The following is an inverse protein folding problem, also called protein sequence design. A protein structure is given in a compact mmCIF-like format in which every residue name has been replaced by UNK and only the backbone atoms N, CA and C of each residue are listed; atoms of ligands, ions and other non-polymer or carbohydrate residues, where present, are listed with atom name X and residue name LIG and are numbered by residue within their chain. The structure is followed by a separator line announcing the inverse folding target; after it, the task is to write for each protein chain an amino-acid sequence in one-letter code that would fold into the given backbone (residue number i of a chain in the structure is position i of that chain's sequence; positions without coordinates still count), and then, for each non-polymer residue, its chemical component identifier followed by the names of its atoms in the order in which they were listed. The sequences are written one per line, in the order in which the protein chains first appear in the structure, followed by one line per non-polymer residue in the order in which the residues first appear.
data_IF_710501149810
#
_entry.id   IF_710501149810
#
_cell.length_a   1.000
_cell.length_b   1.000
_cell.length_c   1.000
_cell.angle_alpha   90.00
_cell.angle_beta   90.00
_cell.angle_gamma   90.00
#
_symmetry.space_group_name_H-M   'P 1'
#
loop_
_entity.id
_entity.type
_entity.pdbx_description
1 polymer ?
#
# COMPACT_ATOMS: atom_id res chain seq x y z
N UNK A 1 -61.07 7.32 -8.79
CA UNK A 1 -60.21 7.02 -9.90
C UNK A 1 -58.87 7.77 -9.72
N UNK A 2 -57.99 7.05 -8.77
CA UNK A 2 -56.70 7.02 -8.71
C UNK A 2 -55.67 7.31 -9.87
N UNK A 3 -54.92 7.85 -9.98
CA UNK A 3 -53.54 8.36 -10.36
C UNK A 3 -52.38 7.66 -10.45
N UNK A 4 -52.03 6.44 -11.62
CA UNK A 4 -50.62 5.90 -11.65
C UNK A 4 -49.24 6.63 -12.09
N UNK A 5 -48.97 6.70 -11.14
CA UNK A 5 -47.32 7.01 -11.01
C UNK A 5 -46.41 5.47 -11.52
N UNK A 6 -45.75 6.25 -12.84
CA UNK A 6 -44.77 5.19 -13.50
C UNK A 6 -44.07 5.15 -12.61
N UNK A 7 -43.17 4.00 -12.38
CA UNK A 7 -41.58 3.59 -11.96
C UNK A 7 -40.80 3.62 -13.16
N UNK A 8 -39.58 4.18 -12.87
CA UNK A 8 -38.64 4.57 -13.71
C UNK A 8 -37.74 3.67 -13.24
N UNK A 9 -37.65 2.26 -13.70
CA UNK A 9 -36.80 1.48 -13.49
C UNK A 9 -35.42 1.43 -14.31
N UNK A 10 -34.15 2.38 -13.34
CA UNK A 10 -32.86 1.94 -14.11
C UNK A 10 -32.39 0.91 -14.46
N UNK A 11 -32.24 -0.04 -15.14
CA UNK A 11 -31.23 -0.93 -15.15
C UNK A 11 -29.75 -0.77 -15.72
N UNK A 12 -29.12 -1.23 -15.02
CA UNK A 12 -27.46 -1.31 -14.79
C UNK A 12 -27.26 -2.43 -15.89
N UNK A 13 -27.29 -1.99 -17.28
CA UNK A 13 -26.60 -2.66 -18.36
C UNK A 13 -25.20 -3.48 -18.00
N UNK A 14 -25.21 -4.73 -17.61
CA UNK A 14 -23.67 -5.52 -17.74
C UNK A 14 -23.55 -5.69 -19.33
N UNK A 15 -22.80 -5.33 -19.87
CA UNK A 15 -22.05 -5.46 -21.20
C UNK A 15 -21.36 -6.48 -21.30
N UNK A 16 -21.29 -7.66 -21.77
CA UNK A 16 -20.69 -8.81 -22.27
C UNK A 16 -20.27 -8.75 -23.08
N UNK A 17 -18.95 -8.86 -23.39
CA UNK A 17 -18.56 -9.38 -24.67
C UNK A 17 -17.10 -10.06 -24.83
N UNK A 18 -17.78 -11.48 -25.69
CA UNK A 18 -17.41 -12.58 -25.66
C UNK A 18 -16.38 -12.58 -27.19
N UNK A 19 -15.15 -12.58 -27.73
CA UNK A 19 -14.69 -12.79 -28.52
C UNK A 19 -14.01 -14.02 -28.68
N UNK A 20 -14.80 -15.07 -29.86
CA UNK A 20 -14.26 -16.29 -30.43
C UNK A 20 -12.96 -15.49 -31.11
N UNK A 21 -11.89 -16.41 -31.61
CA UNK A 21 -11.44 -16.70 -32.49
C UNK A 21 -10.84 -17.73 -33.21
N UNK A 22 -11.12 -18.67 -33.80
CA UNK A 22 -10.81 -20.01 -34.15
C UNK A 22 -9.91 -20.22 -35.01
N UNK A 23 -9.09 -21.18 -34.80
CA UNK A 23 -7.87 -21.48 -35.63
C UNK A 23 -8.38 -22.03 -36.71
N UNK A 24 -7.62 -21.75 -38.05
CA UNK A 24 -7.55 -22.43 -39.36
C UNK A 24 -5.81 -22.37 -40.06
N UNK A 25 -6.05 -23.65 -40.26
CA UNK A 25 -4.48 -23.99 -41.23
C UNK A 25 -4.86 -23.69 -42.54
N UNK A 26 -3.85 -23.75 -43.33
CA UNK A 26 -3.55 -23.60 -44.66
C UNK A 26 -1.82 -23.30 -44.82
N UNK A 27 -1.31 -24.65 -45.11
CA UNK A 27 -0.15 -24.43 -45.83
C UNK A 27 -0.28 -24.67 -47.38
N UNK A 28 0.72 -24.11 -47.94
CA UNK A 28 1.79 -24.40 -49.11
C UNK A 28 2.76 -23.39 -49.85
N UNK A 29 4.09 -23.75 -49.72
CA UNK A 29 4.93 -24.14 -50.39
C UNK A 29 5.71 -23.11 -51.19
N UNK A 30 6.80 -23.41 -50.90
CA UNK A 30 8.02 -23.29 -52.13
C UNK A 30 8.48 -21.82 -52.34
N UNK A 31 9.72 -21.26 -51.73
CA UNK A 31 10.90 -20.74 -52.74
C UNK A 31 12.19 -20.63 -51.67
N UNK A 32 13.60 -21.44 -52.29
CA UNK A 32 14.51 -21.80 -51.80
C UNK A 32 15.36 -20.48 -52.58
N UNK A 33 16.38 -19.95 -51.58
CA UNK A 33 18.09 -19.64 -51.85
C UNK A 33 18.22 -18.95 -50.19
N UNK A 34 19.50 -18.95 -50.05
CA UNK A 34 20.65 -20.08 -50.25
C UNK A 34 21.77 -19.74 -49.22
N UNK A 35 22.71 -20.81 -48.88
CA UNK A 35 24.21 -20.66 -48.42
C UNK A 35 23.75 -20.25 -46.98
N UNK A 36 24.08 -21.67 -46.40
CA UNK A 36 24.68 -21.72 -45.34
C UNK A 36 26.06 -22.17 -45.13
N UNK A 37 27.07 -21.42 -44.28
CA UNK A 37 28.36 -21.57 -44.15
C UNK A 37 28.24 -22.88 -42.10
N UNK A 38 28.43 -23.89 -42.55
CA UNK A 38 28.68 -24.81 -41.94
C UNK A 38 29.87 -25.22 -40.63
N UNK A 39 30.10 -25.61 -39.59
CA UNK A 39 30.96 -26.41 -38.98
C UNK A 39 30.51 -27.42 -37.62
N UNK A 40 30.70 -28.35 -38.10
CA UNK A 40 29.94 -29.32 -37.14
C UNK A 40 31.22 -29.76 -36.38
N UNK A 41 30.71 -30.15 -34.64
CA UNK A 41 30.68 -31.45 -33.90
C UNK A 41 31.49 -32.80 -34.52
N UNK A 42 31.82 -33.25 -34.08
CA UNK A 42 31.24 -34.14 -32.74
C UNK A 42 32.90 -34.85 -31.47
N UNK A 43 32.88 -34.95 -30.26
CA UNK A 43 32.30 -36.06 -29.80
C UNK A 43 33.73 -36.41 -29.14
N UNK A 44 33.27 -37.45 -27.96
CA UNK A 44 33.50 -37.21 -26.55
C UNK A 44 35.32 -38.27 -25.71
N UNK A 45 35.06 -37.80 -24.60
CA UNK A 45 34.97 -39.28 -23.54
C UNK A 45 35.70 -38.96 -22.22
N UNK A 46 35.72 -40.09 -20.61
CA UNK A 46 36.03 -39.14 -19.56
C UNK A 46 37.41 -40.09 -19.41
N UNK A 47 37.40 -39.89 -18.21
CA UNK A 47 38.42 -40.74 -17.27
C UNK A 47 38.35 -40.21 -15.78
N UNK A 48 38.05 -41.12 -14.37
CA UNK A 48 38.16 -40.80 -13.47
C UNK A 48 39.67 -41.78 -12.60
N UNK A 49 39.70 -40.82 -11.75
CA UNK A 49 40.75 -41.55 -10.49
C UNK A 49 40.65 -41.03 -8.73
N UNK A 50 40.38 -41.98 -8.05
CA UNK A 50 40.71 -41.46 -6.67
C UNK A 50 41.38 -43.21 -6.27
N UNK A 51 41.82 -43.56 -5.00
CA UNK A 51 42.47 -42.71 -3.97
C UNK A 51 43.71 -43.54 -3.26
N UNK A 52 45.06 -42.85 -2.36
CA UNK A 52 45.39 -42.96 -0.85
C UNK A 52 46.90 -43.76 -1.25
N UNK A 53 47.68 -44.32 0.32
CA UNK A 53 47.78 -43.15 0.83
C UNK A 53 49.38 -42.93 2.05
N UNK A 54 49.10 -41.84 2.86
CA UNK A 54 50.20 -42.62 3.86
C UNK A 54 50.39 -41.22 4.75
N UNK A 55 50.33 -40.92 6.27
CA UNK A 55 51.06 -40.13 7.33
C UNK A 55 52.05 -41.02 8.49
N UNK A 56 52.96 -40.36 9.36
CA UNK A 56 51.90 -38.99 10.08
C UNK A 56 53.54 -38.12 10.77
N UNK A 57 53.70 -37.31 11.03
CA UNK A 57 54.42 -36.76 11.52
C UNK A 57 53.59 -34.72 12.68
N UNK A 58 53.82 -34.93 13.37
CA UNK A 58 53.71 -33.76 14.99
C UNK A 58 54.64 -33.74 16.14
N UNK A 59 54.60 -32.53 16.51
CA UNK A 59 54.14 -31.30 16.81
C UNK A 59 55.53 -30.53 17.09
N UNK A 60 55.66 -29.49 16.27
CA UNK A 60 56.71 -27.92 17.03
C UNK A 60 55.84 -26.63 17.04
N UNK A 61 56.30 -26.33 18.15
CA UNK A 61 55.29 -24.82 18.37
C UNK A 61 55.51 -23.07 18.19
N UNK A 62 55.02 -22.34 17.59
CA UNK A 62 55.63 -21.00 17.05
C UNK A 62 54.32 -20.35 17.45
N UNK A 63 54.36 -19.49 18.53
CA UNK A 63 53.86 -17.99 18.45
C UNK A 63 53.16 -17.52 17.79
N UNK A 64 51.95 -16.84 18.13
CA UNK A 64 51.11 -15.75 18.15
C UNK A 64 51.43 -14.60 17.43
N UNK A 65 51.43 -14.37 15.97
CA UNK A 65 51.43 -12.61 15.83
C UNK A 65 50.00 -12.33 15.18
N UNK A 66 49.28 -11.52 15.81
CA UNK A 66 47.97 -11.05 15.15
C UNK A 66 48.37 -10.12 14.05
N UNK A 67 47.58 -9.93 12.93
CA UNK A 67 47.37 -8.53 11.81
C UNK A 67 46.33 -7.81 12.10
N UNK A 68 46.21 -6.37 11.97
CA UNK A 68 45.64 -5.03 12.58
C UNK A 68 44.36 -5.42 12.38
N UNK A 69 43.24 -4.87 13.01
CA UNK A 69 42.33 -4.86 13.02
C UNK A 69 41.76 -3.60 11.43
N UNK A 70 41.03 -3.45 10.52
CA UNK A 70 40.45 -2.54 9.92
C UNK A 70 39.04 -2.68 11.35
N UNK A 71 38.75 -1.35 11.44
CA UNK A 71 37.52 -0.95 11.95
C UNK A 71 36.37 -1.11 11.07
N UNK A 72 36.06 -2.51 11.91
CA UNK A 72 34.62 -2.99 11.26
C UNK A 72 33.27 -1.95 12.00
N UNK A 73 33.11 -1.05 11.13
CA UNK A 73 31.73 -0.33 11.61
C UNK A 73 30.51 -1.50 12.51
N UNK A 74 31.21 -1.40 13.23
CA UNK A 74 29.52 -2.09 14.37
C UNK A 74 28.24 -1.71 13.32
N UNK A 75 27.78 -2.57 12.76
CA UNK A 75 26.29 -2.18 13.06
C UNK A 75 25.64 -2.36 13.72
N UNK A 76 24.34 -1.67 14.29
CA UNK A 76 24.13 -2.18 16.05
C UNK A 76 23.09 -3.50 15.67
N UNK A 77 24.00 -4.32 16.01
CA UNK A 77 22.70 -5.49 16.05
C UNK A 77 21.37 -5.58 17.06
N UNK A 78 20.14 -5.38 16.85
CA UNK A 78 19.12 -5.21 17.63
C UNK A 78 19.18 -6.66 18.39
N UNK A 79 19.46 -6.61 19.08
CA UNK A 79 19.15 -7.36 20.49
C UNK A 79 17.98 -7.68 20.30
N UNK A 80 16.91 -8.77 20.27
CA UNK A 80 16.07 -9.28 20.04
C UNK A 80 15.18 -8.97 21.33
N UNK A 81 15.25 -8.28 22.21
CA UNK A 81 14.77 -8.45 23.62
C UNK A 81 13.89 -7.02 23.95
N UNK A 82 14.19 -6.14 23.05
CA UNK A 82 13.01 -5.03 23.31
C UNK A 82 11.75 -4.92 22.25
N UNK A 83 11.72 -5.82 21.97
CA UNK A 83 10.15 -6.12 21.23
C UNK A 83 8.58 -5.88 22.18
N UNK A 84 8.38 -4.94 22.40
CA UNK A 84 6.94 -5.00 23.15
C UNK A 84 5.87 -5.65 22.72
N UNK A 85 5.26 -6.56 23.15
CA UNK A 85 4.63 -7.70 22.82
C UNK A 85 5.13 -8.70 21.44
N UNK A 86 5.52 -9.91 22.13
CA UNK A 86 5.44 -11.02 21.09
C UNK A 86 3.96 -11.67 21.26
N UNK A 87 2.78 -10.92 20.52
CA UNK A 87 1.54 -11.24 20.44
C UNK A 87 1.19 -11.26 18.92
N UNK A 88 0.77 -12.60 18.74
CA UNK A 88 0.47 -13.05 17.13
C UNK A 88 -0.14 -11.60 16.34
N UNK A 89 0.35 -11.59 15.42
CA UNK A 89 0.00 -9.87 14.55
C UNK A 89 -1.70 -10.44 14.14
N UNK A 90 -2.48 -9.77 14.85
CA UNK A 90 -4.25 -10.16 14.66
C UNK A 90 -4.75 -10.60 13.00
N UNK A 91 -3.57 -10.15 12.15
CA UNK A 91 -3.85 -10.20 11.18
C UNK A 91 -2.49 -11.29 10.20
N UNK A 92 -3.17 -11.99 9.64
CA UNK A 92 -2.14 -12.86 9.10
C UNK A 92 -1.14 -12.11 7.83
N UNK A 93 -0.26 -12.31 7.73
CA UNK A 93 0.40 -12.37 6.30
C UNK A 93 -0.25 -12.64 5.24
N UNK A 94 -0.40 -12.21 3.72
CA UNK A 94 -0.45 -12.62 2.63
C UNK A 94 0.60 -12.53 1.67
N UNK A 95 1.04 -13.83 1.65
CA UNK A 95 2.38 -13.47 1.01
C UNK A 95 2.87 -13.80 -0.47
N UNK A 96 3.91 -13.55 -1.25
CA UNK A 96 3.83 -13.70 -2.20
C UNK A 96 2.90 -13.31 -3.15
N UNK A 97 2.55 -12.29 -3.12
CA UNK A 97 1.10 -11.73 -3.87
C UNK A 97 1.48 -10.43 -5.40
N UNK A 98 1.43 -10.66 -6.03
CA UNK A 98 1.58 -9.65 -7.26
C UNK A 98 0.64 -8.34 -7.41
N UNK A 99 1.14 -7.44 -7.23
CA UNK A 99 0.96 -5.94 -6.83
C UNK A 99 1.05 -5.16 -8.33
N UNK A 100 -0.05 -4.91 -8.73
CA UNK A 100 -0.02 -3.55 -10.01
C UNK A 100 0.08 -2.46 -9.34
N UNK A 101 0.37 -1.73 -10.09
CA UNK A 101 0.16 0.14 -9.94
C UNK A 101 -1.07 0.61 -10.06
N UNK A 102 -2.19 1.19 -9.55
CA UNK A 102 -3.08 2.27 -9.93
C UNK A 102 -2.79 3.41 -9.40
N UNK A 103 -3.57 4.24 -9.62
CA UNK A 103 -3.32 5.91 -9.76
C UNK A 103 -4.50 7.15 -9.76
N UNK A 104 -5.28 7.74 -8.83
CA UNK A 104 -6.18 8.51 -8.31
C UNK A 104 -6.06 9.57 -9.86
N UNK A 105 -7.15 9.85 -10.64
CA UNK A 105 -7.21 10.41 -11.71
C UNK A 105 -7.19 9.83 -13.20
N UNK A 106 -6.34 8.29 -13.37
CA UNK A 106 -6.39 7.67 -14.50
C UNK A 106 -7.81 7.82 -15.31
N UNK A 107 -7.57 8.33 -16.34
CA UNK A 107 -8.45 8.25 -17.18
C UNK A 107 -8.53 7.31 -18.37
N UNK A 108 -9.84 6.58 -18.31
CA UNK A 108 -9.66 5.02 -19.13
C UNK A 108 -9.10 5.20 -20.51
N UNK A 109 -8.40 3.84 -20.90
CA UNK A 109 -7.87 3.69 -21.99
C UNK A 109 -8.55 2.26 -22.66
N UNK A 110 -8.01 2.17 -23.89
CA UNK A 110 -8.40 0.79 -24.90
C UNK A 110 -7.94 -0.71 -24.09
N UNK A 111 -7.60 -0.64 -22.68
CA UNK A 111 -6.94 -1.54 -21.97
C UNK A 111 -7.20 -1.59 -20.84
N UNK A 112 -7.78 -0.59 -20.46
CA UNK A 112 -8.39 -0.28 -18.90
C UNK A 112 -9.50 0.57 -19.15
N UNK A 113 -10.63 0.08 -19.34
CA UNK A 113 -12.14 0.95 -19.88
C UNK A 113 -12.25 1.85 -18.38
N UNK A 114 -11.83 1.07 -16.92
CA UNK A 114 -12.63 1.58 -15.75
C UNK A 114 -11.40 2.70 -15.26
N UNK A 115 -12.09 4.10 -15.17
CA UNK A 115 -11.60 5.23 -15.10
C UNK A 115 -11.04 5.06 -13.40
N UNK A 116 -9.97 5.74 -13.15
CA UNK A 116 -9.98 6.14 -11.31
C UNK A 116 -10.25 7.23 -10.92
N UNK A 117 -11.07 8.35 -11.62
CA UNK A 117 -11.33 9.56 -11.06
C UNK A 117 -12.13 9.32 -9.65
N UNK A 118 -12.83 7.91 -9.62
CA UNK A 118 -13.46 7.76 -8.65
C UNK A 118 -13.05 6.66 -7.58
N UNK A 119 -13.28 6.67 -6.69
CA UNK A 119 -13.04 5.27 -5.85
C UNK A 119 -14.91 4.57 -5.43
N UNK A 120 -14.50 3.46 -5.48
CA UNK A 120 -15.72 2.34 -5.01
C UNK A 120 -16.30 3.29 -3.68
N UNK A 121 -15.77 4.32 -2.82
CA UNK A 121 -16.30 5.11 -1.92
C UNK A 121 -16.41 6.77 -2.05
N UNK A 122 -15.57 7.03 -3.13
CA UNK A 122 -15.49 8.39 -3.28
C UNK A 122 -15.80 9.06 -4.28
N UNK A 123 -16.78 9.42 -4.90
CA UNK A 123 -17.68 9.81 -6.41
C UNK A 123 -16.59 10.78 -6.68
N UNK A 124 -15.85 11.66 -5.60
CA UNK A 124 -15.24 12.96 -6.22
C UNK A 124 -13.79 12.81 -6.00
N UNK A 125 -13.23 11.85 -6.05
CA UNK A 125 -11.86 11.10 -5.72
C UNK A 125 -10.64 11.94 -6.24
N UNK A 126 -10.65 12.40 -7.11
CA UNK A 126 -9.41 13.19 -7.88
C UNK A 126 -9.69 14.80 -7.36
N UNK A 127 -10.76 15.09 -7.42
CA UNK A 127 -10.99 16.56 -6.72
C UNK A 127 -11.22 16.30 -5.02
N UNK A 128 -10.93 15.17 -4.52
CA UNK A 128 -10.68 15.55 -3.06
C UNK A 128 -9.94 14.84 -2.41
N UNK A 129 -9.00 14.35 -3.66
CA UNK A 129 -7.02 14.21 -3.54
C UNK A 129 -6.20 14.87 -3.91
N UNK A 130 -7.31 16.41 -4.53
CA UNK A 130 -6.25 17.34 -4.86
C UNK A 130 -6.24 17.54 -6.67
N UNK A 131 -5.88 16.64 -7.07
CA UNK A 131 -5.26 16.43 -8.68
C UNK A 131 -5.10 15.08 -8.73
N UNK A 132 -4.65 15.29 -10.44
CA UNK A 132 -4.22 13.69 -10.63
C UNK A 132 -2.69 13.69 -10.18
N UNK A 133 -3.09 12.33 -9.85
CA UNK A 133 -1.54 11.65 -8.91
C UNK A 133 -0.63 11.08 -10.10
N UNK A 134 0.39 11.86 -10.56
CA UNK A 134 0.78 11.17 -11.46
C UNK A 134 2.15 10.20 -11.30
N UNK A 135 2.08 8.88 -12.19
CA UNK A 135 2.50 8.10 -11.80
C UNK A 135 4.29 7.90 -12.44
N UNK A 136 4.52 8.88 -12.92
CA UNK A 136 6.12 9.10 -13.33
C UNK A 136 6.76 8.95 -11.84
N UNK A 137 7.73 8.11 -11.78
CA UNK A 137 8.55 8.22 -10.87
C UNK A 137 9.57 9.66 -10.75
N UNK A 138 9.94 10.12 -12.01
CA UNK A 138 10.33 11.94 -12.00
C UNK A 138 9.35 12.93 -12.07
N UNK A 139 8.35 12.80 -11.70
CA UNK A 139 7.59 13.80 -11.17
C UNK A 139 6.89 13.60 -9.38
N UNK A 140 7.66 13.03 -8.41
CA UNK A 140 7.56 12.42 -7.88
C UNK A 140 8.59 13.47 -6.46
N UNK A 141 7.76 14.14 -5.16
CA UNK A 141 8.71 14.74 -4.34
C UNK A 141 9.25 13.76 -3.63
N UNK A 142 10.67 14.16 -2.42
CA UNK A 142 11.17 13.28 -1.81
C UNK A 142 10.17 13.07 -1.10
N UNK A 143 9.00 13.24 -0.66
CA UNK A 143 8.07 12.78 -0.06
C UNK A 143 6.95 11.50 -0.44
N UNK A 144 7.41 11.62 -1.47
CA UNK A 144 6.72 10.69 -2.67
C UNK A 144 5.00 11.04 -3.12
N UNK A 145 4.74 12.38 -3.47
CA UNK A 145 3.92 12.83 -3.56
C UNK A 145 3.95 13.41 -4.72
N UNK A 146 2.62 13.60 -6.15
CA UNK A 146 3.43 14.41 -6.74
C UNK A 146 3.43 16.07 -6.47
N UNK A 147 4.59 16.20 -7.61
CA UNK A 147 4.89 17.35 -7.42
C UNK A 147 4.31 18.62 -8.23
N UNK A 148 3.47 18.72 -8.20
CA UNK A 148 2.16 19.71 -9.01
C UNK A 148 1.38 20.23 -8.14
N UNK A 149 0.71 19.30 -6.71
CA UNK A 149 0.00 19.94 -5.71
C UNK A 149 0.42 19.29 -4.26
N UNK A 150 0.20 19.90 -3.18
CA UNK A 150 0.33 19.07 -1.98
C UNK A 150 -0.90 18.14 -1.92
N UNK A 151 -0.92 16.60 -1.66
CA UNK A 151 -2.31 16.05 -1.84
C UNK A 151 -3.56 16.23 -0.34
N UNK A 152 -4.31 16.62 -0.59
CA UNK A 152 -5.73 16.57 0.67
C UNK A 152 -5.74 14.96 1.00
N UNK A 153 -5.60 14.33 0.13
CA UNK A 153 -5.81 13.06 0.95
C UNK A 153 -4.67 12.11 0.91
N UNK A 154 -4.21 11.29 1.95
CA UNK A 154 -3.13 10.35 2.03
C UNK A 154 -2.61 9.66 0.41
N UNK A 155 -1.19 10.27 0.56
CA UNK A 155 -1.12 9.53 -1.20
C UNK A 155 -0.44 8.39 -0.53
N UNK A 156 -0.51 7.64 0.15
CA UNK A 156 -0.71 5.81 0.28
C UNK A 156 -1.70 5.47 0.48
N UNK A 157 -1.84 5.23 -0.53
CA UNK A 157 -3.37 4.24 -0.83
C UNK A 157 -3.24 3.05 -1.65
N UNK A 158 -4.10 2.02 -1.41
CA UNK A 158 -4.11 0.60 -2.05
C UNK A 158 -5.87 0.27 -2.20
N UNK A 159 -5.76 -0.17 -3.19
CA UNK A 159 -7.23 -1.29 -2.90
C UNK A 159 -6.80 -2.72 -3.17
N UNK A 160 -8.32 -3.43 -2.59
CA UNK A 160 -7.91 -5.04 -2.10
C UNK A 160 -9.28 -5.55 -3.26
N UNK A 161 -9.28 -6.29 -3.55
CA UNK A 161 -10.35 -7.19 -4.16
C UNK A 161 -12.00 -7.27 -3.79
N UNK A 162 -12.29 -6.14 -3.06
CA UNK A 162 -13.49 -6.56 -2.05
C UNK A 162 -14.31 -5.09 -1.27
N UNK A 163 -15.62 -4.99 -1.81
CA UNK A 163 -16.66 -3.80 -1.86
C UNK A 163 -17.37 -4.72 -0.26
N UNK A 164 -17.74 -4.18 0.63
CA UNK A 164 -18.48 -4.37 1.88
C UNK A 164 -20.08 -3.91 1.33
N UNK A 165 -20.20 -2.94 0.07
CA UNK A 165 -21.77 -2.25 0.35
C UNK A 165 -22.10 -2.67 -1.38
N UNK A 166 -23.75 -2.48 -1.63
CA UNK A 166 -23.80 -3.14 -2.75
C UNK A 166 -24.30 -1.22 -3.57
N UNK A 167 -25.03 -0.58 -2.54
CA UNK A 167 -25.41 0.77 -3.06
C UNK A 167 -25.70 1.36 -1.61
N UNK A 168 -26.26 2.40 -1.43
CA UNK A 168 -26.76 3.27 -0.55
C UNK A 168 -27.17 2.95 0.79
N UNK A 169 -28.36 2.42 0.48
CA UNK A 169 -28.66 1.93 1.78
C UNK A 169 -28.13 -0.11 2.12
N UNK A 170 -27.74 -0.78 1.45
CA UNK A 170 -27.37 -2.22 1.61
C UNK A 170 -25.76 -2.55 2.22
N UNK A 171 -25.83 -3.31 2.78
CA UNK A 171 -24.28 -4.62 2.87
C UNK A 171 -24.33 -5.31 1.79
N UNK A 172 -23.25 -6.20 1.64
CA UNK A 172 -23.48 -7.12 1.29
C UNK A 172 -24.00 -8.31 2.30
N UNK A 173 -24.36 -9.64 1.95
CA UNK A 173 -25.06 -10.25 3.21
C UNK A 173 -24.03 -11.46 4.22
N UNK A 174 -22.58 -11.14 3.64
CA UNK A 174 -21.16 -11.83 4.36
C UNK A 174 -20.17 -10.68 5.20
N UNK A 175 -20.76 -9.56 4.63
CA UNK A 175 -19.74 -8.50 5.29
C UNK A 175 -19.87 -8.44 6.80
N UNK A 176 -21.10 -8.31 7.67
CA UNK A 176 -21.05 -9.01 8.91
C UNK A 176 -20.37 -9.91 9.82
N UNK A 177 -19.67 -10.60 8.08
CA UNK A 177 -19.52 -12.08 9.31
C UNK A 177 -17.90 -12.26 9.15
N UNK A 178 -17.77 -11.50 7.58
CA UNK A 178 -16.48 -11.43 7.57
C UNK A 178 -15.17 -10.75 7.75
N UNK A 179 -15.91 -9.53 7.53
CA UNK A 179 -14.92 -8.34 8.36
C UNK A 179 -14.76 -8.35 9.58
N UNK A 180 -13.14 -8.21 9.79
CA UNK A 180 -13.14 -8.69 11.14
C UNK A 180 -13.54 -7.37 12.24
N UNK A 181 -13.30 -6.42 11.72
CA UNK A 181 -13.60 -5.08 11.97
C UNK A 181 -15.44 -4.45 12.17
N UNK A 182 -16.30 -5.53 11.15
CA UNK A 182 -17.83 -4.70 10.87
C UNK A 182 -18.01 -4.44 12.20
N UNK A 183 -18.28 -4.93 13.80
CA UNK A 183 -19.37 -4.40 14.65
C UNK A 183 -18.59 -3.24 15.29
N UNK A 184 -17.33 -2.96 15.16
CA UNK A 184 -16.36 -1.62 15.70
C UNK A 184 -17.04 -0.26 14.96
N UNK A 185 -17.02 -0.80 13.43
CA UNK A 185 -17.29 0.54 12.83
C UNK A 185 -17.99 0.41 11.65
N UNK A 186 -19.31 -0.22 12.00
CA UNK A 186 -20.79 -0.42 11.84
C UNK A 186 -21.79 0.83 12.28
N UNK A 187 -21.84 1.93 11.51
CA UNK A 187 -22.76 2.81 11.61
C UNK A 187 -24.05 2.89 10.75
N UNK A 188 -24.32 2.62 9.89
CA UNK A 188 -25.65 2.28 9.34
C UNK A 188 -25.56 1.59 8.24
N UNK A 189 -26.61 1.23 7.61
CA UNK A 189 -26.79 0.17 6.21
C UNK A 189 -25.92 1.34 5.10
N UNK A 190 -25.91 0.21 4.01
CA UNK A 190 -24.98 1.05 2.75
C UNK A 190 -23.38 1.91 2.91
N UNK A 191 -23.22 2.27 4.23
CA UNK A 191 -22.05 2.69 4.78
C UNK A 191 -20.92 1.80 4.60
N UNK A 192 -20.17 1.83 3.92
CA UNK A 192 -18.51 1.26 3.93
C UNK A 192 -17.99 1.11 5.39
N UNK A 193 -17.60 -0.32 5.88
CA UNK A 193 -16.63 -0.03 6.99
C UNK A 193 -15.11 -0.28 6.63
N UNK A 194 -14.62 -0.71 5.23
CA UNK A 194 -13.92 -0.74 4.73
C UNK A 194 -12.60 -0.05 4.52
N UNK A 195 -13.39 1.27 4.24
CA UNK A 195 -12.25 2.40 3.97
C UNK A 195 -11.38 3.25 4.87
N UNK A 196 -10.45 3.97 4.71
CA UNK A 196 -9.05 3.96 5.49
C UNK A 196 -8.61 2.69 6.46
N UNK A 197 -9.25 1.48 6.15
CA UNK A 197 -8.38 0.60 7.25
C UNK A 197 -6.69 0.59 6.53
N UNK A 198 -5.74 0.60 7.49
CA UNK A 198 -4.34 0.08 7.30
C UNK A 198 -4.29 -0.99 6.95
N UNK A 199 -3.20 -1.06 6.10
CA UNK A 199 -2.04 -2.02 5.76
C UNK A 199 -1.02 -1.80 6.06
N UNK A 200 0.12 -2.84 6.15
CA UNK A 200 1.48 -3.10 5.88
C UNK A 200 1.52 -3.95 4.77
N UNK A 201 2.79 -3.48 3.93
CA UNK A 201 3.13 -4.09 2.67
C UNK A 201 4.76 -4.09 2.78
N UNK A 202 5.18 -5.28 2.32
CA UNK A 202 6.21 -5.77 2.96
C UNK A 202 6.73 -6.25 1.04
N UNK A 203 8.14 -5.60 0.72
CA UNK A 203 9.21 -5.99 -0.19
C UNK A 203 10.17 -5.77 0.26
N UNK A 204 11.17 -6.61 -0.48
CA UNK A 204 12.70 -6.92 0.24
C UNK A 204 12.89 -6.80 1.36
N UNK A 205 13.56 -5.82 1.89
CA UNK A 205 13.98 -5.54 2.97
C UNK A 205 13.10 -4.09 3.46
N UNK A 206 12.00 -3.64 2.79
CA UNK A 206 11.58 -2.17 3.12
C UNK A 206 9.52 -3.03 3.49
N UNK A 207 9.25 -2.08 4.43
CA UNK A 207 7.84 -1.95 4.53
C UNK A 207 7.36 -0.90 4.73
N UNK A 208 6.01 -0.56 3.83
CA UNK A 208 5.03 0.35 3.61
C UNK A 208 4.29 0.10 4.21
N UNK A 209 3.34 1.08 4.55
CA UNK A 209 1.89 1.27 5.30
C UNK A 209 0.75 2.20 4.85
N UNK A 210 -0.24 1.71 4.12
CA UNK A 210 -1.25 2.18 3.12
C UNK A 210 -2.13 2.28 3.58
N UNK A 211 -3.63 3.46 3.29
CA UNK A 211 -4.94 2.68 3.29
C UNK A 211 -5.46 2.45 2.05
N UNK A 212 -6.52 1.82 2.87
CA UNK A 212 -7.38 0.89 1.73
C UNK A 212 -8.29 2.04 1.20
N UNK A 213 -8.57 2.52 0.05
CA UNK A 213 -9.13 3.55 -0.17
C UNK A 213 -9.95 3.28 -1.79
N UNK A 214 -9.97 1.78 -2.11
CA UNK A 214 -10.76 1.83 -3.52
C UNK A 214 -11.11 -0.25 -2.92
N UNK A 215 -11.65 -0.82 -4.55
CA UNK A 215 -11.59 -1.60 -4.65
C UNK A 215 -11.07 -2.31 -5.75
N UNK A 216 -10.72 -3.31 -5.92
CA UNK A 216 -9.72 -3.99 -7.10
C UNK A 216 -8.53 -4.48 -6.42
N UNK A 217 -7.61 -5.33 -7.46
CA UNK A 217 -7.72 -5.71 -9.05
C UNK A 217 -9.03 -5.96 -9.36
N UNK A 218 -9.61 -6.09 -10.62
CA UNK A 218 -10.66 -6.92 -11.59
C UNK A 218 -11.97 -7.24 -10.69
N UNK A 219 -11.74 -7.64 -9.42
CA UNK A 219 -13.71 -8.20 -8.74
C UNK A 219 -13.20 -7.61 -7.43
N UNK A 220 -14.53 -7.40 -6.95
CA UNK A 220 -14.83 -6.95 -6.03
C UNK A 220 -15.70 -7.40 -5.27
N UNK A 221 -15.49 -9.14 -4.98
CA UNK A 221 -16.27 -10.38 -4.12
C UNK A 221 -15.40 -10.92 -3.59
N UNK A 222 -13.80 -10.68 -3.64
CA UNK A 222 -13.13 -11.91 -2.97
C UNK A 222 -13.20 -11.90 -1.85
N UNK A 223 -13.88 -11.61 -0.64
CA UNK A 223 -13.91 -11.80 0.94
C UNK A 223 -13.12 -13.21 1.16
N UNK A 224 -13.18 -14.10 0.72
CA UNK A 224 -12.35 -15.44 0.72
C UNK A 224 -10.79 -15.24 0.94
N UNK A 225 -10.34 -14.70 -0.43
CA UNK A 225 -8.77 -13.95 -0.40
C UNK A 225 -8.72 -12.87 0.56
N UNK A 226 -9.31 -11.98 0.57
CA UNK A 226 -8.91 -10.96 1.58
C UNK A 226 -9.17 -10.84 2.89
N UNK A 227 -10.27 -11.75 3.41
CA UNK A 227 -10.67 -12.08 4.75
C UNK A 227 -10.11 -13.62 5.31
N UNK A 228 -10.14 -14.47 4.24
CA UNK A 228 -9.61 -15.63 4.56
C UNK A 228 -8.07 -15.80 4.09
N UNK A 229 -7.67 -16.88 3.74
CA UNK A 229 -6.24 -17.95 3.49
C UNK A 229 -6.70 -18.07 2.59
N UNK A 230 -7.33 -17.49 1.11
CA UNK A 230 -7.34 -18.35 -0.16
C UNK A 230 -6.29 -17.15 -0.93
N UNK A 231 -6.06 -17.70 -2.28
CA UNK A 231 -5.09 -16.98 -3.21
C UNK A 231 -5.70 -15.86 -3.70
N UNK A 232 -5.84 -15.04 -4.79
CA UNK A 232 -6.30 -14.22 -5.39
C UNK A 232 -7.27 -15.00 -6.45
N UNK A 233 -8.58 -14.38 -6.17
CA UNK A 233 -9.42 -14.99 -7.24
C UNK A 233 -9.00 -14.50 -9.02
N UNK A 234 -8.97 -13.63 -8.72
CA UNK A 234 -8.45 -12.86 -10.24
C UNK A 234 -7.13 -13.83 -10.92
N UNK A 235 -7.19 -13.77 -12.44
CA UNK A 235 -6.36 -14.66 -12.87
C UNK A 235 -5.79 -13.45 -14.45
N UNK A 236 -6.08 -12.20 -14.36
CA UNK A 236 -5.75 -11.66 -15.02
C UNK A 236 -4.70 -10.79 -14.58
N UNK A 237 -3.78 -9.97 -15.51
CA UNK A 237 -2.39 -9.26 -15.27
C UNK A 237 -1.40 -9.95 -14.19
N UNK A 238 -1.48 -11.12 -14.62
CA UNK A 238 -0.61 -12.52 -13.59
C UNK A 238 -1.36 -12.87 -12.60
N UNK A 239 -2.73 -12.70 -11.96
CA UNK A 239 -3.32 -13.03 -10.62
C UNK A 239 -3.25 -11.65 -9.67
N UNK A 240 -3.12 -10.69 -10.39
CA UNK A 240 -3.08 -9.41 -9.52
C UNK A 240 -3.87 -9.49 -8.48
N UNK A 241 -3.86 -9.18 -7.27
CA UNK A 241 -4.58 -9.41 -5.87
C UNK A 241 -4.13 -8.30 -5.03
N UNK A 242 -3.57 -7.04 -5.32
CA UNK A 242 -3.90 -5.57 -4.75
C UNK A 242 -3.14 -4.64 -5.71
N UNK A 243 -3.79 -3.38 -5.92
CA UNK A 243 -3.49 -2.33 -6.36
C UNK A 243 -2.90 -1.39 -5.25
N UNK A 244 -1.52 -0.70 -5.72
CA UNK A 244 -0.35 0.63 -5.05
C UNK A 244 -0.27 1.20 -5.72
N UNK A 245 -0.58 2.65 -4.89
CA UNK A 245 -0.55 3.79 -5.00
C UNK A 245 0.80 4.12 -5.39
N UNK A 246 1.38 5.07 -6.20
CA UNK A 246 2.98 5.43 -7.17
C UNK A 246 3.47 5.55 -5.55
N UNK A 247 2.93 6.25 -4.76
CA UNK A 247 3.76 6.82 -3.18
C UNK A 247 4.43 5.57 -3.05
N UNK A 248 3.43 4.01 -2.62
CA UNK A 248 3.83 2.92 -1.96
C UNK A 248 4.85 2.26 -3.18
N UNK A 249 4.77 2.31 -4.27
CA UNK A 249 5.66 1.62 -5.26
C UNK A 249 7.20 2.25 -5.09
N UNK A 250 7.13 3.96 -5.19
CA UNK A 250 8.13 4.74 -5.26
C UNK A 250 8.72 4.17 -4.20
N UNK A 251 8.58 4.41 -2.61
CA UNK A 251 8.82 3.78 -1.27
C UNK A 251 9.47 2.04 -1.28
N UNK A 252 8.87 1.62 -1.85
CA UNK A 252 9.41 0.23 -1.75
C UNK A 252 10.37 -0.08 -2.81
N UNK A 253 10.59 0.75 -3.66
CA UNK A 253 11.57 0.53 -5.06
C UNK A 253 10.66 -0.64 -6.08
N UNK A 254 9.47 -0.34 -5.55
CA UNK A 254 9.11 -2.14 -6.98
C UNK A 254 8.89 -1.54 -8.36
N UNK A 255 9.15 -2.21 -9.05
CA UNK A 255 9.07 -2.34 -10.75
C UNK A 255 7.34 -1.79 -10.31
N UNK A 256 6.49 -1.29 -11.61
CA UNK A 256 5.03 -1.50 -11.97
C UNK A 256 4.29 -3.25 -11.81
N UNK A 257 4.86 -4.12 -11.07
CA UNK A 257 5.25 -5.14 -12.22
C UNK A 257 5.93 -6.10 -10.42
N UNK A 258 5.38 -5.90 -9.44
CA UNK A 258 5.77 -6.74 -8.37
C UNK A 258 5.30 -7.71 -7.69
N UNK A 259 6.04 -8.50 -6.92
CA UNK A 259 5.98 -9.56 -6.07
C UNK A 259 5.65 -9.18 -4.44
N UNK A 260 4.79 -8.63 -3.49
CA UNK A 260 4.71 -8.30 -2.09
C UNK A 260 4.28 -8.93 -1.13
N UNK A 261 4.31 -8.67 0.24
CA UNK A 261 3.12 -9.68 0.92
C UNK A 261 2.82 -7.92 1.72
N UNK A 262 1.56 -8.97 2.17
CA UNK A 262 0.78 -7.56 3.18
C UNK A 262 0.13 -7.80 4.06
N UNK A 263 -0.53 -7.26 4.77
CA UNK A 263 -1.41 -7.53 6.15
C UNK A 263 -2.08 -6.31 6.37
N UNK A 264 -3.54 -6.83 7.08
CA UNK A 264 -4.08 -5.48 7.77
C UNK A 264 -3.58 -5.19 9.39
N UNK A 265 -3.24 -3.75 9.54
CA UNK A 265 -2.64 -3.33 10.84
C UNK A 265 -3.63 -2.89 10.94
N UNK A 266 -3.62 -2.56 12.64
CA UNK A 266 -4.26 -1.82 13.66
C UNK A 266 -3.41 -0.23 13.43
N UNK A 267 -4.16 0.96 13.68
CA UNK A 267 -3.56 2.23 13.82
C UNK A 267 -2.27 1.96 14.84
N UNK A 268 -2.51 1.43 15.88
CA UNK A 268 -0.92 1.31 16.69
C UNK A 268 0.09 0.84 15.97
N UNK A 269 -0.46 -0.13 15.09
CA UNK A 269 1.12 -1.05 14.40
C UNK A 269 1.43 0.13 13.43
N UNK A 270 1.03 0.98 12.88
CA UNK A 270 1.80 1.56 11.82
C UNK A 270 2.74 3.01 12.69
N UNK A 271 3.93 2.23 12.18
CA UNK A 271 5.37 3.38 13.05
C UNK A 271 5.60 5.01 12.38
N UNK A 272 5.93 6.02 12.90
CA UNK A 272 6.37 7.01 11.90
C UNK A 272 7.15 6.95 10.53
N UNK A 273 6.99 7.66 9.67
CA UNK A 273 7.10 7.26 8.01
C UNK A 273 6.27 8.39 7.21
N UNK A 274 6.54 8.48 5.93
CA UNK A 274 5.86 9.65 5.18
C UNK A 274 4.61 9.17 4.87
N UNK A 275 3.91 7.73 5.14
CA UNK A 275 2.07 7.47 5.24
C UNK A 275 1.79 8.41 6.37
N UNK A 276 2.73 9.30 7.36
CA UNK A 276 2.02 9.86 8.57
C UNK A 276 1.46 11.16 8.29
N UNK A 277 2.31 11.82 6.90
CA UNK A 277 1.85 13.10 7.03
C UNK A 277 1.34 14.26 6.08
N UNK A 278 0.23 12.97 5.52
CA UNK A 278 -0.10 13.93 4.40
C UNK A 278 -1.76 13.63 4.98
N UNK A 279 -3.08 14.24 4.24
CA UNK A 279 -3.96 14.05 4.10
C UNK A 279 -5.36 13.80 5.18
N UNK A 280 -6.28 15.03 4.89
CA UNK A 280 -7.71 15.02 5.87
C UNK A 280 -8.09 13.58 6.27
N UNK A 281 -8.07 12.52 5.54
CA UNK A 281 -8.44 11.31 6.10
C UNK A 281 -7.48 10.61 6.92
N UNK A 282 -6.12 11.12 7.04
CA UNK A 282 -5.00 10.50 7.54
C UNK A 282 -5.12 10.49 9.32
N UNK A 283 -5.70 9.87 9.90
CA UNK A 283 -5.57 9.50 10.90
C UNK A 283 -4.83 10.13 12.27
N UNK A 284 -3.43 10.23 11.81
CA UNK A 284 -2.26 11.02 12.24
C UNK A 284 -2.00 12.34 12.40
N UNK A 285 -2.75 13.01 10.76
CA UNK A 285 -2.59 14.25 10.38
C UNK A 285 -3.76 14.89 11.76
N UNK A 286 -4.82 14.22 11.36
CA UNK A 286 -5.84 14.52 12.16
C UNK A 286 -5.77 14.92 13.81
N UNK A 287 -5.12 13.63 13.79
CA UNK A 287 -4.51 14.30 15.79
C UNK A 287 -4.08 15.10 16.09
N UNK A 288 -2.97 15.28 15.25
CA UNK A 288 -1.80 15.73 14.99
C UNK A 288 -2.32 17.40 14.87
N UNK A 289 -3.01 17.62 14.20
CA UNK A 289 -3.87 19.10 13.96
C UNK A 289 -4.79 19.39 15.79
N UNK A 290 -5.40 18.50 15.85
CA UNK A 290 -6.05 18.48 17.19
C UNK A 290 -5.39 18.77 18.40
N UNK A 291 -4.23 18.05 18.53
CA UNK A 291 -3.23 18.21 19.77
C UNK A 291 -2.69 19.68 19.40
N UNK A 292 -2.29 20.03 18.52
CA UNK A 292 -1.87 21.85 17.86
C UNK A 292 -2.56 22.57 18.56
N UNK A 293 -3.90 22.26 18.08
CA UNK A 293 -5.56 23.33 18.28
C UNK A 293 -5.48 23.45 19.73
N UNK A 294 -5.41 22.25 20.73
CA UNK A 294 -5.64 22.57 21.84
C UNK A 294 -4.33 22.83 22.58
N UNK A 295 -3.22 22.79 22.43
CA UNK A 295 -2.04 23.47 22.99
C UNK A 295 -2.41 24.81 22.49
N UNK A 296 -2.37 25.37 21.26
CA UNK A 296 -2.43 26.86 21.03
C UNK A 296 -3.60 27.80 21.92
N UNK A 297 -5.11 26.33 22.07
CA UNK A 297 -5.90 27.12 23.22
C UNK A 297 -5.09 27.33 24.52
N UNK A 298 -4.51 26.77 24.97
CA UNK A 298 -4.14 26.70 26.51
C UNK A 298 -3.36 27.78 26.00
N UNK A 299 -2.05 27.78 25.72
CA UNK A 299 -1.06 28.84 25.27
C UNK A 299 -1.92 30.26 25.23
N UNK A 300 -3.29 30.32 24.77
CA UNK A 300 -3.69 31.36 24.43
C UNK A 300 -4.46 31.67 25.76
N UNK A 301 -5.12 31.40 26.25
CA UNK A 301 -5.33 30.98 27.63
C UNK A 301 -5.03 31.93 28.63
N UNK A 302 -3.52 31.20 28.70
CA UNK A 302 -2.65 31.22 29.70
C UNK A 302 -1.75 32.65 29.04
N UNK A 303 -2.27 33.01 28.25
CA UNK A 303 -1.81 34.63 27.95
C UNK A 303 -2.19 35.55 28.09
N UNK A 304 -3.95 35.21 27.92
CA UNK A 304 -4.93 36.41 28.61
C UNK A 304 -4.82 36.31 30.28
N UNK A 305 -4.57 35.47 30.78
CA UNK A 305 -4.56 35.21 32.36
C UNK A 305 -3.06 36.08 32.53
N UNK A 306 -2.08 36.12 32.17
CA UNK A 306 -0.82 36.89 32.43
C UNK A 306 -1.17 38.37 32.44
N UNK A 307 -1.95 38.80 30.65
CA UNK A 307 -2.19 39.47 30.24
C UNK A 307 -3.37 40.92 31.53
N UNK A 308 -4.12 39.93 32.15
CA UNK A 308 -5.47 40.36 33.39
C UNK A 308 -4.37 40.88 34.22
N UNK A 309 -3.29 39.40 34.90
CA UNK A 309 -2.63 40.01 36.06
C UNK A 309 -1.57 41.21 35.96
N UNK A 310 -1.26 41.32 34.72
CA UNK A 310 -0.15 42.30 34.66
C UNK A 310 -1.07 43.79 34.61
N UNK A 311 -2.26 43.72 34.18
CA UNK A 311 -3.07 44.88 34.09
C UNK A 311 -3.81 45.08 35.66
N UNK A 312 -3.80 44.33 36.28
CA UNK A 312 -4.46 44.46 37.71
C UNK A 312 -3.51 44.61 38.76
N UNK A 313 -2.10 44.22 38.43
CA UNK A 313 -0.23 45.11 39.39
C UNK A 313 -0.34 46.18 38.81
N UNK A 314 -0.74 47.17 37.73
CA UNK A 314 -0.90 48.04 37.41
C UNK A 314 -1.61 49.40 37.93
N UNK A 315 -2.79 48.65 38.54
CA UNK A 315 -3.88 48.87 38.61
C UNK A 315 -3.59 49.69 39.67
N UNK A 316 -3.20 48.08 40.93
CA UNK A 316 -2.91 48.23 42.38
C UNK A 316 -1.71 49.35 42.98
N UNK A 317 -0.45 48.97 42.12
CA UNK A 317 0.39 50.05 42.19
C UNK A 317 0.88 51.06 41.52
N UNK A 318 0.28 51.73 40.42
CA UNK A 318 -0.09 52.82 39.88
C UNK A 318 -0.26 53.94 40.68
N UNK A 319 -1.32 53.88 41.08
CA UNK A 319 -1.95 54.59 42.20
C UNK A 319 -1.45 55.74 43.47
N UNK A 320 -0.02 55.32 43.89
CA UNK A 320 0.87 55.86 44.57
C UNK A 320 1.90 56.39 44.30
N UNK A 321 2.27 56.94 43.02
CA UNK A 321 3.74 57.53 42.38
C UNK A 321 3.25 59.16 42.64
N UNK A 322 2.18 59.61 42.68
CA UNK A 322 1.89 61.16 42.67
C UNK A 322 0.98 61.43 43.86
N UNK A 323 2.04 61.40 45.12
CA UNK A 323 1.92 62.79 45.77
C UNK A 323 3.48 63.40 46.29
#
# INVERSE_FOLDING_TARGET
MPAERKISSFVVVASFAAALSAYGQGASTVSATGAAAALKKDGPAAAAAKPKPVAPAAPKATVQSTPPRTPSVAVPSFNSSAMPHLGYARYPWKVDIVATVFWIGEEPTENNPTPNDKSSWDTQWTQNYGGYDDPDPAKRTENFTPVGFTPKQNPFYVALPYNDVIDFDSHKPEASRVIPWFKQRFVRSGKTVLKGQWIAIRYGNRVCYAQWEDCGPFVTDDHEYVFGNSRPKNTSNRGAGIDISPAVRDYLGMSSSGRCDWRFVDVSEVPAGPWRSLGSNNHFVTQQKAEKAREHSEISSRLEELRRMRDAYFQQNGSGAVR
#
